data_IF_688252098991
#
_entry.id   IF_688252098991
#
_cell.length_a   1.000
_cell.length_b   1.000
_cell.length_c   1.000
_cell.angle_alpha   90.00
_cell.angle_beta   90.00
_cell.angle_gamma   90.00
#
_symmetry.space_group_name_H-M   'P 1'
#
loop_
_entity.id
_entity.type
_entity.pdbx_description
1 polymer ?
#
# COMPACT_ATOMS: atom_id res chain seq x y z
N UNK A 1 -39.80 7.98 32.39
CA UNK A 1 -40.06 7.79 31.07
C UNK A 1 -38.54 7.65 30.65
N UNK A 2 -38.29 6.29 30.34
CA UNK A 2 -36.51 6.09 30.17
C UNK A 2 -36.90 5.90 28.30
N UNK A 3 -36.69 7.06 27.52
CA UNK A 3 -37.13 6.59 25.66
C UNK A 3 -35.57 5.97 25.83
N UNK A 4 -36.47 5.35 24.27
CA UNK A 4 -35.50 4.15 23.91
C UNK A 4 -34.17 4.67 23.01
N UNK A 5 -33.27 4.83 23.77
CA UNK A 5 -32.05 5.88 23.09
C UNK A 5 -31.07 4.47 23.26
N UNK A 6 -30.54 4.13 22.02
CA UNK A 6 -29.41 3.30 21.96
C UNK A 6 -27.53 3.71 21.85
N UNK A 7 -27.03 3.89 21.92
CA UNK A 7 -25.65 4.05 22.02
C UNK A 7 -25.22 2.75 21.13
N UNK A 8 -24.60 3.70 19.67
CA UNK A 8 -24.04 2.74 18.36
C UNK A 8 -23.03 3.64 17.75
N UNK A 9 -21.93 3.31 17.31
CA UNK A 9 -20.80 3.25 15.93
C UNK A 9 -21.09 3.86 15.02
N UNK A 10 -22.46 3.09 14.39
CA UNK A 10 -23.20 3.15 13.50
C UNK A 10 -24.61 3.96 13.20
N UNK A 11 -24.94 5.16 13.57
CA UNK A 11 -26.32 5.51 13.78
C UNK A 11 -26.54 5.67 12.20
N UNK A 12 -25.82 5.48 11.21
CA UNK A 12 -26.57 5.98 10.34
C UNK A 12 -26.29 7.13 9.60
N UNK A 13 -27.23 8.29 8.51
CA UNK A 13 -27.38 9.53 8.44
C UNK A 13 -28.31 9.99 9.61
N UNK A 14 -27.60 10.46 10.56
CA UNK A 14 -28.20 11.76 11.02
C UNK A 14 -28.45 13.35 10.78
N UNK A 15 -29.46 13.79 10.24
CA UNK A 15 -29.68 15.18 9.62
C UNK A 15 -29.69 15.96 10.46
N UNK A 16 -30.11 15.75 11.74
CA UNK A 16 -30.55 17.09 12.61
C UNK A 16 -30.74 16.74 14.21
N UNK A 17 -30.81 17.73 15.06
CA UNK A 17 -30.78 17.58 16.45
C UNK A 17 -32.39 16.91 16.38
N UNK A 18 -33.41 17.84 15.99
CA UNK A 18 -34.86 16.87 15.88
C UNK A 18 -34.88 15.45 15.72
N UNK A 19 -33.83 15.39 14.19
CA UNK A 19 -33.59 13.63 13.81
C UNK A 19 -33.59 12.75 14.75
N UNK A 20 -32.71 12.99 15.68
CA UNK A 20 -31.97 12.06 16.55
C UNK A 20 -33.01 11.98 18.04
N UNK A 21 -33.39 13.08 18.65
CA UNK A 21 -33.92 13.50 19.48
C UNK A 21 -35.59 12.53 19.79
N UNK A 22 -36.24 12.55 18.55
CA UNK A 22 -37.02 12.20 18.02
C UNK A 22 -37.66 11.20 16.78
N UNK A 23 -36.98 10.75 16.41
CA UNK A 23 -36.80 9.95 15.17
C UNK A 23 -35.61 8.80 15.40
N UNK A 24 -34.33 8.68 14.95
CA UNK A 24 -33.52 7.91 15.13
C UNK A 24 -33.35 7.19 16.47
N UNK A 25 -33.15 8.09 17.75
CA UNK A 25 -32.78 7.79 18.81
C UNK A 25 -31.76 7.06 18.94
N UNK A 26 -30.60 7.35 17.96
CA UNK A 26 -29.51 6.15 18.04
C UNK A 26 -28.62 7.16 17.28
N UNK A 27 -27.67 7.31 18.35
CA UNK A 27 -26.11 7.88 18.50
C UNK A 27 -24.69 7.69 19.02
N UNK A 28 -23.37 8.01 18.44
CA UNK A 28 -22.71 8.11 19.47
C UNK A 28 -22.10 9.78 20.20
N UNK A 29 -21.13 9.46 21.22
CA UNK A 29 -21.07 10.53 21.91
C UNK A 29 -21.50 11.97 21.83
N UNK A 30 -20.90 12.40 20.63
CA UNK A 30 -21.43 13.67 19.84
C UNK A 30 -22.29 13.92 19.73
N UNK A 31 -23.31 13.01 18.80
CA UNK A 31 -25.18 13.51 19.14
C UNK A 31 -25.75 13.36 20.58
N UNK A 32 -25.08 12.73 21.71
CA UNK A 32 -25.66 12.76 22.41
C UNK A 32 -25.29 14.10 23.38
N UNK A 33 -24.00 14.14 23.34
CA UNK A 33 -23.33 15.78 23.95
C UNK A 33 -23.76 17.08 23.25
N UNK A 34 -24.18 16.93 21.92
CA UNK A 34 -24.47 18.06 21.05
C UNK A 34 -26.11 18.36 21.76
N UNK A 35 -26.78 17.24 21.67
CA UNK A 35 -28.21 16.88 22.42
C UNK A 35 -28.44 17.76 23.51
N UNK A 36 -27.56 17.46 24.88
CA UNK A 36 -27.70 17.23 26.22
C UNK A 36 -27.36 19.33 25.92
N UNK A 37 -26.29 19.72 25.43
CA UNK A 37 -25.80 20.74 25.20
C UNK A 37 -26.81 21.68 24.80
N UNK A 38 -27.23 21.29 23.88
CA UNK A 38 -28.77 22.25 23.20
C UNK A 38 -29.79 22.29 23.76
N UNK A 39 -29.99 21.05 24.65
CA UNK A 39 -31.40 21.62 25.57
C UNK A 39 -31.27 21.92 26.83
N UNK A 40 -29.72 22.23 27.20
CA UNK A 40 -29.04 22.78 28.76
C UNK A 40 -29.37 24.11 28.10
N UNK A 41 -29.36 24.90 26.77
CA UNK A 41 -29.39 26.24 26.64
C UNK A 41 -30.59 26.81 26.35
N UNK A 42 -31.37 25.83 25.54
CA UNK A 42 -32.61 25.92 25.35
C UNK A 42 -33.53 26.33 26.81
N UNK A 43 -32.79 25.71 27.88
CA UNK A 43 -33.63 25.84 29.18
C UNK A 43 -32.98 26.95 30.11
N UNK A 44 -31.83 27.98 29.20
CA UNK A 44 -31.43 28.84 29.74
C UNK A 44 -30.00 28.66 30.65
N UNK A 45 -29.81 27.34 30.71
CA UNK A 45 -28.23 26.80 31.51
C UNK A 45 -27.02 27.16 30.37
N UNK A 46 -25.85 28.07 30.51
CA UNK A 46 -25.35 28.30 29.47
C UNK A 46 -24.21 26.74 29.72
N UNK A 47 -24.05 26.28 28.32
CA UNK A 47 -23.40 25.19 28.35
C UNK A 47 -22.70 25.06 27.22
N UNK A 48 -21.53 23.75 27.07
CA UNK A 48 -20.56 23.92 26.37
C UNK A 48 -20.06 21.54 26.20
N UNK A 49 -20.13 22.05 25.10
CA UNK A 49 -19.00 20.27 24.34
C UNK A 49 -18.20 20.77 24.50
N UNK A 50 -17.49 19.39 24.99
CA UNK A 50 -15.73 19.19 25.51
C UNK A 50 -15.82 17.98 24.89
N UNK A 51 -14.49 18.15 24.06
CA UNK A 51 -14.14 16.97 23.21
C UNK A 51 -12.56 16.72 23.43
N UNK A 52 -12.35 15.22 23.68
CA UNK A 52 -10.96 14.51 24.13
C UNK A 52 -10.92 13.25 24.23
N UNK A 53 -10.67 12.75 25.51
CA UNK A 53 -10.44 11.30 25.22
C UNK A 53 -11.05 10.82 27.01
N UNK A 54 -11.04 9.48 26.85
CA UNK A 54 -11.90 8.95 27.61
C UNK A 54 -12.05 7.76 28.07
N UNK A 55 -11.32 7.38 29.41
CA UNK A 55 -10.55 6.31 29.69
C UNK A 55 -9.12 5.81 29.11
N UNK A 56 -8.76 4.88 28.54
CA UNK A 56 -7.62 4.27 28.49
C UNK A 56 -7.28 3.00 28.95
N UNK A 57 -6.34 2.41 28.32
CA UNK A 57 -6.43 0.78 28.75
C UNK A 57 -4.53 0.95 29.40
N UNK A 58 -4.69 0.56 30.84
CA UNK A 58 -3.46 0.15 31.88
C UNK A 58 -3.11 -0.72 31.05
N UNK A 59 -1.54 -0.40 30.47
CA UNK A 59 -0.36 -1.86 30.52
C UNK A 59 0.15 -2.60 31.30
N UNK A 60 -0.30 -3.73 31.15
CA UNK A 60 0.24 -4.90 32.38
C UNK A 60 1.32 -5.30 32.27
N UNK A 61 2.74 -4.77 31.67
CA UNK A 61 3.41 -4.53 32.42
C UNK A 61 4.35 -3.38 32.42
N UNK A 62 3.96 -2.17 32.15
CA UNK A 62 4.72 -1.31 32.95
C UNK A 62 3.46 0.35 33.35
N UNK A 63 3.62 1.35 34.09
CA UNK A 63 3.21 1.91 35.19
C UNK A 63 3.02 3.23 33.77
N UNK A 64 1.80 2.87 32.64
CA UNK A 64 1.41 3.87 31.67
C UNK A 64 0.17 3.87 31.32
N UNK A 65 -0.74 4.48 30.69
CA UNK A 65 -2.31 4.43 30.00
C UNK A 65 -2.10 4.73 28.70
N UNK A 66 -2.43 3.72 27.83
CA UNK A 66 -2.55 3.82 26.61
C UNK A 66 -3.62 4.40 26.04
N UNK A 67 -3.77 5.44 25.14
CA UNK A 67 -4.80 6.13 25.11
C UNK A 67 -5.13 6.24 23.68
N UNK A 68 -6.03 5.62 22.99
CA UNK A 68 -6.23 5.20 20.94
C UNK A 68 -7.23 6.71 20.78
N UNK A 69 -6.80 6.67 19.85
CA UNK A 69 -8.10 7.38 19.03
C UNK A 69 -9.63 7.05 18.49
N UNK A 70 -9.65 5.27 19.42
CA UNK A 70 -10.80 5.13 19.65
C UNK A 70 -11.24 5.03 20.82
N UNK A 71 -10.80 5.73 21.83
CA UNK A 71 -11.10 6.69 23.27
C UNK A 71 -11.61 7.67 23.11
N UNK A 72 -11.62 8.51 22.13
CA UNK A 72 -12.05 9.93 21.38
C UNK A 72 -13.76 9.76 22.37
N UNK A 73 -13.59 10.82 22.66
CA UNK A 73 -15.17 11.05 23.49
C UNK A 73 -15.30 12.64 23.68
N UNK A 74 -16.73 12.55 23.47
CA UNK A 74 -17.74 14.01 23.59
C UNK A 74 -18.28 14.02 25.15
N UNK A 75 -18.18 14.81 26.07
CA UNK A 75 -19.23 15.34 27.53
C UNK A 75 -19.63 16.55 26.86
N UNK A 76 -20.29 17.45 27.88
CA UNK A 76 -20.80 18.52 28.52
C UNK A 76 -20.56 19.15 29.78
N UNK A 77 -20.05 20.26 29.71
CA UNK A 77 -20.19 21.44 30.69
C UNK A 77 -21.14 22.11 30.55
N UNK A 78 -21.94 22.27 32.23
CA UNK A 78 -22.89 23.39 32.22
C UNK A 78 -22.35 24.14 33.39
N UNK A 79 -22.46 25.12 33.60
CA UNK A 79 -22.73 26.16 34.25
C UNK A 79 -23.33 26.08 35.50
N UNK A 80 -23.01 26.03 36.53
CA UNK A 80 -24.24 25.99 37.79
C UNK A 80 -23.73 27.12 38.59
N UNK A 81 -24.68 27.85 38.51
CA UNK A 81 -25.15 28.87 39.32
C UNK A 81 -25.06 29.18 40.58
N UNK A 82 -25.55 28.02 41.88
CA UNK A 82 -25.22 27.86 42.94
C UNK A 82 -23.35 27.66 43.43
N UNK A 83 -23.13 26.86 42.90
CA UNK A 83 -21.31 26.22 43.17
C UNK A 83 -20.66 27.87 42.29
N UNK A 84 -20.90 28.41 41.41
CA UNK A 84 -20.25 29.43 40.24
C UNK A 84 -19.05 28.74 39.89
N UNK A 85 -19.46 27.80 39.14
CA UNK A 85 -18.12 26.85 38.51
C UNK A 85 -18.98 25.74 37.34
N UNK A 86 -18.08 25.30 36.25
CA UNK A 86 -18.13 24.75 35.62
C UNK A 86 -18.35 23.18 36.04
N UNK A 87 -19.20 22.54 35.53
CA UNK A 87 -19.52 20.98 36.32
C UNK A 87 -20.05 20.23 34.59
N UNK A 88 -18.97 19.18 34.89
CA UNK A 88 -19.05 18.22 33.72
C UNK A 88 -20.11 17.18 33.90
N UNK A 89 -20.83 16.96 33.18
CA UNK A 89 -21.90 15.54 33.06
C UNK A 89 -21.97 15.15 31.95
N UNK A 90 -21.85 13.80 31.17
CA UNK A 90 -21.91 12.72 30.61
C UNK A 90 -23.08 11.92 29.74
N UNK A 91 -23.42 12.39 29.55
CA UNK A 91 -25.07 11.71 28.85
C UNK A 91 -24.83 10.53 28.45
N UNK A 92 -23.82 9.64 28.19
CA UNK A 92 -23.70 8.77 28.04
C UNK A 92 -23.39 7.41 29.26
N UNK A 93 -23.30 8.19 30.38
CA UNK A 93 -23.51 7.37 31.96
C UNK A 93 -24.94 7.03 32.18
N UNK A 94 -26.01 7.76 31.50
CA UNK A 94 -27.25 7.08 31.13
C UNK A 94 -27.42 6.28 30.49
N UNK A 95 -27.00 6.36 28.64
CA UNK A 95 -27.80 5.66 27.80
C UNK A 95 -26.32 4.01 27.60
N UNK A 96 -25.09 4.63 27.86
CA UNK A 96 -24.25 2.79 27.84
C UNK A 96 -23.23 3.73 28.90
N UNK A 97 -23.71 3.31 30.11
CA UNK A 97 -22.31 2.68 31.19
C UNK A 97 -21.45 1.61 31.58
N UNK A 98 -21.48 1.05 30.41
CA UNK A 98 -20.79 -0.25 29.66
C UNK A 98 -19.07 0.72 29.13
N UNK A 99 -19.65 1.70 28.17
CA UNK A 99 -18.99 2.29 27.08
C UNK A 99 -17.87 3.14 28.05
N UNK A 100 -17.97 3.91 28.92
CA UNK A 100 -17.84 4.65 30.00
C UNK A 100 -16.24 3.56 30.95
N UNK A 101 -17.17 2.27 31.30
CA UNK A 101 -16.65 1.51 32.46
C UNK A 101 -14.96 0.80 31.28
N UNK A 102 -15.34 0.24 30.28
CA UNK A 102 -14.67 -0.27 29.59
C UNK A 102 -13.53 0.39 28.45
N UNK A 103 -13.83 1.67 28.53
CA UNK A 103 -13.25 2.03 27.23
C UNK A 103 -13.58 2.10 25.89
N UNK A 104 -12.73 2.72 24.94
CA UNK A 104 -13.63 2.69 23.59
C UNK A 104 -13.27 1.64 22.39
N UNK A 105 -11.98 1.04 23.27
CA UNK A 105 -11.71 -0.64 22.42
C UNK A 105 -12.59 -1.22 22.77
N UNK A 106 -12.31 -1.77 23.96
CA UNK A 106 -12.91 -2.72 24.49
C UNK A 106 -14.63 -3.22 24.42
N UNK A 107 -15.25 -1.98 24.23
CA UNK A 107 -16.62 -1.72 23.60
C UNK A 107 -16.96 -1.85 22.83
N UNK A 108 -15.76 -1.26 21.50
CA UNK A 108 -16.65 -1.81 20.14
C UNK A 108 -16.04 -3.25 20.01
N UNK A 109 -15.37 -3.80 20.34
CA UNK A 109 -15.13 -5.39 20.11
C UNK A 109 -16.07 -6.35 20.75
N UNK A 110 -16.73 -5.88 22.03
CA UNK A 110 -17.66 -6.22 22.87
C UNK A 110 -19.19 -6.25 21.67
N UNK A 111 -19.64 -5.03 20.91
CA UNK A 111 -20.06 -4.04 20.02
C UNK A 111 -20.24 -5.29 18.93
N UNK A 112 -19.12 -5.66 18.27
CA UNK A 112 -18.36 -5.88 16.91
C UNK A 112 -19.26 -7.72 17.44
N UNK A 113 -18.57 -8.54 18.02
CA UNK A 113 -19.08 -9.78 18.21
C UNK A 113 -20.51 -9.71 18.13
N UNK A 114 -21.09 -9.24 19.01
CA UNK A 114 -22.95 -8.90 18.96
C UNK A 114 -23.23 -8.94 17.81
N UNK A 115 -23.28 -8.11 16.76
CA UNK A 115 -22.82 -8.09 15.65
C UNK A 115 -23.10 -9.14 14.68
N UNK A 116 -21.84 -9.59 14.80
CA UNK A 116 -21.42 -11.26 13.71
C UNK A 116 -22.62 -12.72 14.37
N UNK A 117 -22.99 -12.26 15.56
CA UNK A 117 -23.81 -13.49 16.33
C UNK A 117 -25.04 -13.63 15.62
N UNK A 118 -25.36 -13.05 14.79
CA UNK A 118 -26.14 -13.35 14.19
C UNK A 118 -26.84 -14.49 12.92
N UNK A 119 -26.12 -15.37 12.50
CA UNK A 119 -25.95 -15.57 11.07
C UNK A 119 -25.25 -16.89 10.69
N UNK A 120 -24.33 -17.43 11.72
CA UNK A 120 -23.18 -18.26 11.61
C UNK A 120 -22.91 -19.43 12.33
N UNK A 121 -22.98 -20.71 12.18
CA UNK A 121 -23.14 -22.04 13.24
C UNK A 121 -21.57 -21.77 14.27
N UNK A 122 -21.70 -22.56 15.33
CA UNK A 122 -20.94 -22.92 16.48
C UNK A 122 -19.07 -23.17 16.09
N UNK A 123 -19.07 -23.92 15.14
CA UNK A 123 -17.69 -23.94 14.57
C UNK A 123 -16.97 -22.81 14.13
N UNK A 124 -17.83 -21.86 13.60
CA UNK A 124 -16.96 -20.65 13.17
C UNK A 124 -16.50 -19.74 14.60
N UNK A 125 -17.38 -19.73 15.20
CA UNK A 125 -17.44 -19.20 16.88
C UNK A 125 -16.32 -19.73 17.72
N UNK A 126 -16.54 -20.92 17.63
CA UNK A 126 -15.02 -21.75 18.51
C UNK A 126 -13.71 -21.55 17.49
N UNK A 127 -13.42 -21.49 16.02
CA UNK A 127 -12.13 -21.04 15.43
C UNK A 127 -11.80 -19.70 15.51
N UNK A 128 -12.85 -18.95 15.68
CA UNK A 128 -12.78 -17.34 16.03
C UNK A 128 -12.53 -16.49 17.46
N UNK A 129 -12.68 -17.53 18.27
CA UNK A 129 -12.75 -17.42 19.90
C UNK A 129 -11.40 -17.37 19.97
N UNK A 130 -10.38 -18.55 19.68
CA UNK A 130 -8.93 -18.85 19.30
C UNK A 130 -8.02 -18.15 19.16
N UNK A 131 -8.53 -17.42 17.49
CA UNK A 131 -7.90 -16.91 16.20
C UNK A 131 -7.90 -15.69 16.64
N UNK A 132 -8.91 -15.09 17.58
CA UNK A 132 -9.27 -13.81 18.31
C UNK A 132 -8.73 -13.08 19.34
N UNK A 133 -8.85 -14.09 19.88
CA UNK A 133 -7.43 -13.91 21.13
C UNK A 133 -6.50 -13.88 20.54
N UNK A 134 -5.74 -14.83 20.09
CA UNK A 134 -4.71 -15.05 19.54
C UNK A 134 -4.14 -13.42 18.82
N UNK A 135 -4.79 -12.98 17.84
CA UNK A 135 -5.11 -11.79 17.10
C UNK A 135 -5.06 -10.65 17.95
N UNK A 136 -5.90 -10.61 18.81
CA UNK A 136 -5.63 -9.31 20.00
C UNK A 136 -4.29 -9.23 20.78
N UNK A 137 -3.65 -10.19 21.84
CA UNK A 137 -2.72 -10.36 21.78
C UNK A 137 -1.34 -10.16 20.77
N UNK A 138 -1.32 -10.59 19.49
CA UNK A 138 -0.94 -10.29 18.35
C UNK A 138 -0.42 -8.51 18.46
N UNK A 139 -1.50 -8.09 18.15
CA UNK A 139 -1.88 -6.68 18.49
C UNK A 139 -1.06 -5.80 19.51
N UNK A 140 -1.77 -6.24 20.70
CA UNK A 140 -1.36 -5.64 22.21
C UNK A 140 0.41 -5.98 21.88
N UNK A 141 0.89 -6.68 21.91
CA UNK A 141 2.07 -6.92 21.48
C UNK A 141 3.02 -6.34 20.32
N UNK A 142 2.39 -6.02 19.19
CA UNK A 142 2.41 -5.19 18.15
C UNK A 142 2.18 -3.55 18.41
N UNK A 143 1.41 -3.31 18.70
CA UNK A 143 1.43 -1.73 19.52
C UNK A 143 2.72 -1.62 20.48
N UNK A 144 2.90 -2.47 21.52
CA UNK A 144 3.93 -2.47 22.35
C UNK A 144 5.19 -2.47 21.80
N UNK A 145 5.32 -3.06 20.95
CA UNK A 145 6.24 -3.11 19.93
C UNK A 145 6.82 -1.85 18.85
N UNK A 146 5.39 -1.06 18.63
CA UNK A 146 5.60 -0.12 18.09
C UNK A 146 6.02 1.16 19.17
N UNK A 147 5.74 1.05 20.34
CA UNK A 147 5.33 2.20 21.65
C UNK A 147 7.36 2.18 22.02
N UNK A 148 7.30 0.71 21.98
CA UNK A 148 8.95 0.87 22.35
C UNK A 148 10.27 1.08 21.39
N UNK A 149 9.52 0.77 19.65
CA UNK A 149 10.67 1.57 19.10
C UNK A 149 10.68 3.23 18.56
N UNK A 150 9.27 3.56 18.85
CA UNK A 150 8.75 5.12 18.67
C UNK A 150 9.81 5.62 19.66
N UNK A 151 9.35 5.44 21.34
CA UNK A 151 10.52 5.41 22.20
C UNK A 151 12.15 5.11 22.30
N UNK A 152 12.58 3.76 21.60
CA UNK A 152 13.73 3.60 21.47
C UNK A 152 14.22 4.96 20.24
N UNK A 153 13.48 5.24 18.95
CA UNK A 153 14.22 6.20 17.70
C UNK A 153 14.04 7.56 18.73
N UNK A 154 13.50 7.82 20.13
CA UNK A 154 13.41 9.19 20.09
C UNK A 154 14.54 9.24 21.77
N UNK A 155 15.02 7.96 21.98
CA UNK A 155 15.86 8.27 23.10
C UNK A 155 17.31 7.88 21.70
N UNK A 156 17.51 7.73 21.03
CA UNK A 156 18.66 7.15 20.50
C UNK A 156 19.47 8.05 20.10
N UNK A 157 20.02 8.47 21.41
CA UNK A 157 20.75 9.25 21.81
C UNK A 157 22.64 9.15 22.01
N UNK A 158 23.52 9.94 21.69
CA UNK A 158 24.88 9.52 21.56
C UNK A 158 25.35 8.70 23.05
N UNK A 159 24.26 8.94 24.14
CA UNK A 159 24.54 8.43 25.90
C UNK A 159 24.15 7.18 25.85
N UNK A 160 22.45 7.12 24.92
CA UNK A 160 22.32 5.80 25.51
C UNK A 160 22.54 4.80 24.38
N UNK A 161 23.07 5.33 23.42
CA UNK A 161 24.30 4.30 22.93
C UNK A 161 25.62 3.83 22.69
N UNK A 162 26.47 4.76 24.27
CA UNK A 162 27.00 4.53 24.90
C UNK A 162 26.98 3.46 26.31
N UNK A 163 25.72 3.72 26.60
CA UNK A 163 25.23 2.66 27.79
C UNK A 163 24.86 1.58 27.47
N UNK A 164 24.17 1.07 25.99
CA UNK A 164 24.34 -0.09 25.89
C UNK A 164 25.40 -0.73 25.53
N UNK A 165 25.93 0.03 24.38
CA UNK A 165 27.86 -0.48 24.37
C UNK A 165 28.59 -1.52 26.08
N UNK A 166 28.15 -0.32 27.23
CA UNK A 166 28.89 -0.42 28.14
C UNK A 166 28.16 -1.74 28.66
N UNK A 167 26.76 -1.85 28.77
CA UNK A 167 26.07 -3.10 29.48
C UNK A 167 26.40 -3.84 28.68
N UNK A 168 26.63 -4.13 27.27
CA UNK A 168 27.20 -5.64 26.48
C UNK A 168 28.59 -5.62 26.68
N UNK A 169 29.73 -5.18 27.38
CA UNK A 169 30.75 -4.77 27.74
C UNK A 169 31.56 -4.91 27.12
N UNK A 170 31.12 -4.52 25.75
CA UNK A 170 31.87 -4.27 24.26
C UNK A 170 32.70 -2.61 24.36
N UNK A 171 33.25 -2.05 25.05
CA UNK A 171 34.18 -1.29 26.01
C UNK A 171 34.70 -0.42 23.89
N UNK A 172 35.77 -0.70 24.51
CA UNK A 172 36.46 0.15 22.91
C UNK A 172 36.50 -0.45 21.56
N UNK A 173 36.02 -2.03 21.87
CA UNK A 173 35.72 -2.98 20.88
C UNK A 173 34.90 -3.05 19.96
N UNK A 174 33.80 -1.72 20.55
CA UNK A 174 32.59 -1.27 19.73
C UNK A 174 32.49 -0.50 18.47
N UNK A 175 33.80 -0.30 18.29
CA UNK A 175 34.69 1.30 17.11
C UNK A 175 34.32 -0.04 16.61
N UNK A 176 35.13 -0.93 16.12
CA UNK A 176 35.88 -1.93 15.06
C UNK A 176 34.61 -3.20 14.82
N UNK A 177 33.49 -3.33 16.03
CA UNK A 177 32.35 -4.08 15.31
C UNK A 177 31.64 -3.24 14.77
N UNK A 178 31.26 -2.29 14.96
CA UNK A 178 30.46 -1.09 14.31
C UNK A 178 31.41 -0.66 12.65
N UNK A 179 32.32 -0.40 12.54
CA UNK A 179 32.91 -0.35 11.42
C UNK A 179 33.11 -2.38 10.61
N UNK A 180 33.28 -3.09 10.92
CA UNK A 180 32.63 -4.31 10.57
C UNK A 180 31.72 -4.53 9.92
N UNK A 181 30.28 -4.34 10.86
CA UNK A 181 29.24 -4.60 10.47
C UNK A 181 28.72 -3.51 9.30
N UNK A 182 29.19 -2.12 9.46
CA UNK A 182 28.92 -0.89 8.14
C UNK A 182 29.59 -1.74 6.81
N UNK A 183 31.35 -2.44 6.77
CA UNK A 183 31.92 -2.63 5.38
C UNK A 183 30.96 -4.37 5.05
N UNK A 184 30.10 -4.98 5.98
CA UNK A 184 29.44 -5.92 5.88
C UNK A 184 27.87 -5.54 5.18
N UNK A 185 27.29 -4.91 5.95
CA UNK A 185 26.14 -4.12 5.19
C UNK A 185 26.42 -3.55 3.86
N UNK A 186 27.31 -2.96 3.69
CA UNK A 186 27.61 -1.96 2.26
C UNK A 186 28.10 -2.68 1.47
N UNK A 187 29.01 -4.00 1.75
CA UNK A 187 28.88 -5.64 0.57
C UNK A 187 27.68 -6.02 0.54
N UNK A 188 26.71 -6.30 1.32
CA UNK A 188 25.35 -6.74 1.15
C UNK A 188 24.49 -5.94 -0.03
N UNK A 189 24.60 -4.54 0.45
CA UNK A 189 24.23 -3.78 -0.36
C UNK A 189 24.03 -3.68 -2.04
N UNK A 190 25.79 -3.53 -2.10
CA UNK A 190 26.28 -3.69 -3.39
C UNK A 190 26.03 -4.78 -4.13
N UNK A 191 25.97 -6.40 -3.14
CA UNK A 191 25.44 -7.43 -4.14
C UNK A 191 23.90 -7.23 -4.58
N UNK A 192 23.17 -6.95 -3.76
CA UNK A 192 21.80 -6.67 -3.71
C UNK A 192 21.70 -5.83 -5.22
N UNK A 193 22.48 -4.71 -5.10
CA UNK A 193 21.88 -3.51 -6.11
C UNK A 193 22.84 -4.58 -7.74
N UNK A 194 23.94 -5.02 -7.59
CA UNK A 194 24.51 -6.32 -8.57
C UNK A 194 23.46 -7.00 -9.73
N UNK A 195 22.91 -7.66 -8.56
CA UNK A 195 21.54 -8.46 -8.80
C UNK A 195 20.89 -7.86 -9.10
N UNK A 196 19.93 -6.73 -8.75
CA UNK A 196 19.16 -6.00 -9.40
C UNK A 196 19.59 -5.86 -10.90
N UNK A 197 20.81 -5.44 -10.74
CA UNK A 197 20.99 -4.30 -11.93
C UNK A 197 20.90 -5.85 -13.16
N UNK A 198 21.68 -6.90 -12.90
CA UNK A 198 21.44 -8.20 -13.63
C UNK A 198 20.21 -8.77 -14.05
N UNK A 199 18.79 -8.47 -12.95
CA UNK A 199 17.72 -8.83 -13.43
C UNK A 199 17.44 -7.60 -13.87
N UNK A 200 17.80 -6.66 -13.66
CA UNK A 200 16.62 -5.18 -14.58
C UNK A 200 17.42 -5.39 -16.20
N UNK A 201 18.02 -6.22 -16.57
CA UNK A 201 18.96 -6.19 -18.21
C UNK A 201 17.56 -6.57 -18.79
N UNK A 202 16.93 -5.94 -19.12
CA UNK A 202 15.94 -6.33 -20.42
C UNK A 202 16.58 -6.94 -21.59
N UNK A 203 16.24 -8.31 -21.24
CA UNK A 203 16.23 -9.12 -22.75
C UNK A 203 15.94 -8.34 -24.15
N UNK A 204 16.53 -7.59 -24.76
CA UNK A 204 16.55 -7.28 -25.90
C UNK A 204 15.71 -8.38 -26.69
N UNK A 205 14.62 -8.17 -26.84
CA UNK A 205 13.66 -8.84 -27.70
C UNK A 205 13.97 -9.77 -28.85
N UNK A 206 15.16 -10.59 -28.80
CA UNK A 206 15.85 -11.32 -29.82
C UNK A 206 14.71 -11.11 -31.66
N UNK A 207 13.36 -11.21 -31.69
CA UNK A 207 12.99 -10.97 -32.64
C UNK A 207 12.85 -9.88 -32.92
N UNK A 208 13.09 -8.45 -31.81
CA UNK A 208 13.34 -7.48 -32.98
C UNK A 208 14.56 -7.03 -33.13
N UNK A 209 15.41 -7.64 -32.94
CA UNK A 209 16.93 -7.70 -33.09
C UNK A 209 17.00 -8.02 -34.75
N UNK A 210 16.70 -8.78 -35.05
CA UNK A 210 16.48 -9.44 -36.59
C UNK A 210 15.67 -8.52 -37.33
N UNK A 211 14.46 -8.05 -36.74
CA UNK A 211 13.74 -6.76 -37.66
C UNK A 211 14.84 -5.93 -38.10
N UNK A 212 15.52 -5.18 -36.91
CA UNK A 212 16.16 -3.96 -37.07
C UNK A 212 17.58 -4.62 -37.96
N UNK A 213 18.30 -5.76 -37.98
CA UNK A 213 18.94 -6.11 -38.80
C UNK A 213 18.35 -6.00 -40.20
N UNK A 214 17.76 -6.19 -40.60
CA UNK A 214 17.08 -5.89 -41.77
C UNK A 214 16.36 -4.59 -42.68
N UNK A 215 16.27 -4.12 -41.46
CA UNK A 215 16.10 -2.90 -41.61
C UNK A 215 17.44 -2.11 -41.76
N UNK A 216 18.58 -2.35 -41.24
CA UNK A 216 19.69 -1.48 -41.37
C UNK A 216 20.69 -2.37 -42.43
N UNK A 217 19.91 -3.40 -42.88
CA UNK A 217 20.46 -4.25 -44.56
C UNK A 217 19.67 -3.42 -45.37
N UNK A 218 18.44 -3.18 -45.27
CA UNK A 218 17.31 -2.46 -46.28
C UNK A 218 18.02 -0.97 -46.42
N UNK A 219 18.62 -0.06 -45.15
CA UNK A 219 19.17 1.32 -45.72
C UNK A 219 20.49 0.93 -45.98
N UNK A 220 21.33 0.19 -45.96
CA UNK A 220 22.60 0.18 -46.85
C UNK A 220 21.87 0.33 -48.23
N UNK A 221 21.38 0.01 -48.92
CA UNK A 221 20.40 -0.37 -50.52
C UNK A 221 19.74 1.07 -51.22
N UNK A 222 19.50 1.71 -49.44
CA UNK A 222 18.84 3.11 -49.86
C UNK A 222 17.56 3.31 -49.68
N UNK A 223 17.01 2.18 -48.78
CA UNK A 223 15.34 2.32 -48.50
C UNK A 223 15.94 2.14 -46.64
N UNK A 224 15.42 3.78 -46.38
CA UNK A 224 14.94 3.56 -44.95
C UNK A 224 13.87 3.64 -44.65
N UNK A 225 13.59 3.08 -43.14
CA UNK A 225 12.11 3.25 -42.38
C UNK A 225 12.22 4.65 -41.75
N UNK A 226 10.75 4.87 -42.17
CA UNK A 226 10.07 6.75 -42.00
C UNK A 226 9.65 6.15 -40.19
N UNK A 227 9.92 7.37 -39.77
CA UNK A 227 9.64 7.78 -38.42
C UNK A 227 7.88 7.31 -38.50
N UNK A 228 7.34 6.35 -37.68
CA UNK A 228 6.09 6.05 -37.47
C UNK A 228 5.68 4.82 -38.08
N UNK A 229 6.87 4.46 -39.34
CA UNK A 229 6.42 3.24 -40.11
C UNK A 229 5.91 1.97 -39.78
N UNK A 230 5.03 1.21 -40.30
CA UNK A 230 4.33 -0.16 -39.61
C UNK A 230 5.47 -0.98 -40.28
N UNK A 231 5.57 -2.20 -39.54
CA UNK A 231 6.35 -3.39 -40.53
C UNK A 231 5.73 -3.61 -41.81
N UNK A 232 4.69 -3.55 -41.69
CA UNK A 232 3.39 -4.07 -43.32
C UNK A 232 3.75 -3.03 -44.20
N UNK A 233 3.46 -1.95 -43.86
CA UNK A 233 3.94 -0.14 -44.71
C UNK A 233 5.36 -0.74 -45.40
N UNK A 234 6.55 -1.02 -44.31
CA UNK A 234 7.70 -0.74 -44.76
C UNK A 234 7.74 -2.10 -45.42
N UNK A 235 7.80 -3.12 -45.71
CA UNK A 235 7.04 -4.55 -46.57
C UNK A 235 6.66 -3.79 -47.54
N UNK A 236 5.94 -3.26 -47.94
CA UNK A 236 5.25 -3.05 -48.97
C UNK A 236 6.22 -2.02 -49.76
N UNK A 237 6.82 -1.31 -49.59
CA UNK A 237 7.74 -0.27 -50.29
C UNK A 237 8.92 -1.26 -50.76
N UNK A 238 9.17 -1.94 -49.78
CA UNK A 238 10.77 -3.19 -49.89
C UNK A 238 10.76 -3.85 -50.97
N UNK A 239 9.43 -4.30 -51.04
CA UNK A 239 9.07 -5.09 -52.51
C UNK A 239 8.84 -4.31 -53.85
N UNK A 240 8.33 -2.70 -53.70
CA UNK A 240 8.59 -2.06 -55.01
C UNK A 240 9.63 -1.37 -55.20
N UNK A 241 10.46 -1.35 -54.30
CA UNK A 241 12.21 -0.98 -54.36
C UNK A 241 13.01 -2.12 -55.20
N UNK A 242 12.70 -2.66 -54.74
CA UNK A 242 13.54 -4.49 -55.17
C UNK A 242 12.68 -5.96 -55.78
N UNK A 243 12.33 -5.30 -56.98
CA UNK A 243 11.54 -6.55 -57.44
C UNK A 243 12.48 -7.59 -57.73
N UNK A 244 13.63 -7.21 -57.57
CA UNK A 244 14.04 -8.60 -58.24
C UNK A 244 14.21 -9.39 -56.70
N UNK A 245 14.44 -9.51 -55.74
CA UNK A 245 14.11 -9.55 -54.34
C UNK A 245 12.99 -9.86 -53.83
N UNK A 246 11.87 -9.86 -54.15
CA UNK A 246 10.34 -9.45 -54.14
C UNK A 246 9.64 -10.86 -53.20
N UNK A 247 10.44 -12.12 -53.63
CA UNK A 247 9.82 -13.37 -53.01
C UNK A 247 10.63 -13.80 -51.75
N UNK A 248 12.07 -13.14 -51.76
CA UNK A 248 13.05 -13.21 -50.81
C UNK A 248 12.20 -11.91 -49.67
N UNK A 249 12.01 -11.38 -49.60
CA UNK A 249 11.29 -10.20 -49.07
C UNK A 249 10.30 -10.73 -48.03
N UNK A 250 9.22 -11.02 -49.09
CA UNK A 250 7.90 -11.25 -48.74
C UNK A 250 8.39 -12.83 -47.90
N UNK A 251 8.96 -14.16 -47.68
CA UNK A 251 9.43 -14.85 -46.77
C UNK A 251 10.33 -14.57 -45.92
N UNK A 252 10.84 -13.04 -45.76
CA UNK A 252 11.48 -12.86 -44.12
C UNK A 252 10.87 -12.12 -43.52
N UNK A 253 9.73 -10.87 -44.19
CA UNK A 253 9.12 -10.15 -43.45
C UNK A 253 7.85 -11.20 -43.01
N UNK A 254 6.95 -11.95 -43.56
CA UNK A 254 6.37 -13.20 -43.57
C UNK A 254 7.08 -13.82 -41.92
N UNK A 255 8.21 -13.83 -42.03
CA UNK A 255 8.43 -15.12 -40.76
C UNK A 255 8.58 -14.03 -39.72
N UNK A 256 9.14 -12.64 -40.06
CA UNK A 256 9.46 -11.86 -38.68
C UNK A 256 8.04 -11.47 -38.08
N UNK A 257 7.52 -10.92 -39.12
CA UNK A 257 6.01 -10.34 -38.32
C UNK A 257 4.98 -11.51 -38.10
N UNK A 258 4.98 -12.81 -38.52
CA UNK A 258 3.97 -13.91 -37.83
C UNK A 258 5.21 -14.76 -36.40
N UNK A 259 6.39 -14.43 -36.56
CA UNK A 259 6.99 -14.77 -35.24
C UNK A 259 6.98 -13.92 -34.08
N UNK A 260 6.55 -12.48 -34.17
CA UNK A 260 6.27 -11.81 -33.22
C UNK A 260 4.88 -11.01 -32.94
N UNK A 261 4.00 -11.03 -34.03
CA UNK A 261 2.89 -10.86 -33.71
C UNK A 261 1.87 -11.94 -34.06
N UNK A 262 2.53 -13.29 -34.42
CA UNK A 262 1.48 -14.38 -34.60
C UNK A 262 1.78 -15.10 -33.58
N UNK A 263 1.06 -17.15 -33.91
CA UNK A 263 1.52 -17.41 -32.34
C UNK A 263 2.85 -19.19 -32.81
N UNK A 264 3.74 -18.11 -33.82
CA UNK A 264 5.09 -18.96 -33.76
C UNK A 264 6.03 -18.34 -33.48
N UNK A 265 6.17 -19.40 -32.03
CA UNK A 265 7.67 -19.01 -31.49
C UNK A 265 8.93 -19.53 -32.08
N UNK A 266 9.63 -18.70 -32.59
CA UNK A 266 10.98 -18.75 -33.43
C UNK A 266 11.71 -18.97 -32.27
N UNK A 267 12.40 -20.32 -32.84
CA UNK A 267 13.38 -21.64 -32.20
C UNK A 267 14.81 -20.62 -32.25
N UNK A 268 15.96 -21.16 -31.44
CA UNK A 268 17.21 -20.52 -31.66
C UNK A 268 17.68 -20.60 -33.19
N UNK A 269 16.99 -21.89 -33.59
CA UNK A 269 17.68 -22.23 -34.63
C UNK A 269 17.05 -21.17 -35.74
N UNK A 270 16.15 -21.60 -35.83
CA UNK A 270 15.31 -20.60 -36.80
C UNK A 270 15.36 -18.99 -37.08
N UNK A 271 16.11 -18.56 -35.83
CA UNK A 271 16.39 -16.99 -35.54
C UNK A 271 18.05 -17.28 -36.02
N UNK A 272 19.00 -18.35 -35.89
CA UNK A 272 20.25 -18.05 -37.08
C UNK A 272 20.01 -18.58 -38.15
N UNK A 273 18.84 -18.96 -38.32
CA UNK A 273 18.53 -19.36 -40.32
C UNK A 273 18.01 -17.67 -40.75
N UNK A 274 17.64 -17.29 -40.18
CA UNK A 274 16.81 -16.12 -40.59
C UNK A 274 17.91 -14.92 -40.55
N UNK A 275 18.43 -14.93 -39.41
CA UNK A 275 19.83 -13.33 -39.79
C UNK A 275 21.10 -13.92 -41.12
N UNK A 276 21.13 -15.45 -41.21
CA UNK A 276 22.05 -15.81 -42.41
C UNK A 276 21.75 -15.33 -43.42
N UNK A 277 20.43 -15.69 -43.78
CA UNK A 277 18.86 -15.41 -44.82
C UNK A 277 19.21 -13.93 -44.79
N UNK A 278 18.58 -12.97 -43.99
CA UNK A 278 18.92 -11.89 -44.00
C UNK A 278 20.49 -11.44 -44.89
N UNK A 279 21.72 -11.72 -44.15
CA UNK A 279 22.57 -11.35 -44.49
C UNK A 279 22.94 -11.68 -45.99
N UNK A 280 23.12 -12.78 -46.24
CA UNK A 280 22.86 -13.14 -47.65
C UNK A 280 22.05 -12.78 -48.75
N UNK A 281 20.86 -11.41 -48.14
CA UNK A 281 20.05 -10.86 -48.91
C UNK A 281 20.82 -10.21 -49.96
N UNK A 282 21.10 -10.82 -51.50
CA UNK A 282 21.31 -9.70 -52.43
C UNK A 282 20.57 -9.08 -53.06
N UNK A 283 20.65 -7.26 -52.61
CA UNK A 283 19.64 -6.39 -53.47
C UNK A 283 20.55 -5.76 -54.23
N UNK A 284 20.01 -5.25 -55.12
CA UNK A 284 20.78 -4.40 -56.36
C UNK A 284 20.16 -3.05 -56.46
N UNK A 285 20.90 -1.72 -56.28
CA UNK A 285 20.55 -0.54 -55.98
C UNK A 285 20.09 -0.14 -57.63
N UNK A 286 19.43 1.07 -57.92
CA UNK A 286 19.06 1.38 -59.50
C UNK A 286 20.07 2.01 -60.03
N UNK A 287 21.72 2.24 -59.50
CA UNK A 287 22.89 2.61 -59.63
C UNK A 287 23.90 1.40 -60.03
N UNK A 288 23.06 0.18 -60.36
CA UNK A 288 24.25 -0.51 -60.82
C UNK A 288 25.35 -1.10 -59.86
N UNK A 289 25.93 -0.97 -58.62
CA UNK A 289 26.74 -1.23 -57.86
C UNK A 289 26.24 -2.66 -57.15
N UNK A 290 26.66 -3.72 -57.86
CA UNK A 290 26.95 -5.05 -57.10
C UNK A 290 27.87 -4.56 -55.74
N UNK A 291 27.14 -4.50 -54.55
CA UNK A 291 27.92 -4.91 -53.23
C UNK A 291 28.08 -5.77 -52.76
N UNK A 292 29.85 -6.64 -53.38
CA UNK A 292 30.84 -7.46 -53.38
C UNK A 292 30.64 -7.73 -51.59
N UNK A 293 30.19 -9.12 -51.53
CA UNK A 293 30.23 -10.05 -50.19
C UNK A 293 32.05 -10.07 -50.24
N UNK A 294 32.42 -9.63 -49.34
CA UNK A 294 33.89 -10.02 -49.35
C UNK A 294 33.59 -10.18 -47.43
N UNK A 295 34.52 -11.40 -47.10
CA UNK A 295 35.02 -11.44 -45.56
C UNK A 295 33.84 -11.52 -44.54
#
# INVERSE_FOLDING_TARGET
VQENFAYTLRPGKVTSLEDFLFSKKRGFCEHFAGAMASLLRLSGVPSRVVVGFQGGTSSLLRDYYLVRYLDAHAWVEYWDSLQKSWVRSDPIQFISPQRLAMGGESYRDMMNDRYFDVENSDLTQFLRGGLGEMASRVRLIWDQSESLWINFLLRYDWSFQKEIIQGLGLGEASRWIFAFLAIVLTLLALVVAIFVFRLGHDRVDPDLELYRLLCAHLSRFGLQKEVGEGPYDYWGRARNQFPQARDKLDSLFKALIHGRYGQLNLTRKMRRSLQHKIKRLRLQNESGRRSLSNS
#
